data_IF_829147750836
#
_entry.id   IF_829147750836
#
_cell.length_a   1.000
_cell.length_b   1.000
_cell.length_c   1.000
_cell.angle_alpha   90.00
_cell.angle_beta   90.00
_cell.angle_gamma   90.00
#
_symmetry.space_group_name_H-M   'P 1'
#
loop_
_entity.id
_entity.type
_entity.pdbx_description
1 polymer ?
#
# COMPACT_ATOMS: atom_id res chain seq x y z
N UNK A 1 -39.41 76.54 33.54
CA UNK A 1 -38.63 75.74 34.29
C UNK A 1 -38.44 74.28 33.58
N UNK A 2 -36.79 74.29 32.97
CA UNK A 2 -36.46 73.37 32.08
C UNK A 2 -36.96 71.85 32.43
N UNK A 3 -37.33 70.86 31.25
CA UNK A 3 -37.18 69.55 31.62
C UNK A 3 -36.90 68.84 30.23
N UNK A 4 -35.57 68.34 30.12
CA UNK A 4 -35.15 67.66 29.06
C UNK A 4 -35.20 66.46 29.64
N UNK A 5 -36.29 65.62 28.56
CA UNK A 5 -36.11 64.43 28.53
C UNK A 5 -35.50 63.61 27.31
N UNK A 6 -34.46 63.22 27.36
CA UNK A 6 -33.35 62.77 26.53
C UNK A 6 -34.02 61.42 26.08
N UNK A 7 -34.15 61.23 24.63
CA UNK A 7 -33.94 60.26 24.18
C UNK A 7 -32.78 58.99 24.32
N UNK A 8 -32.98 58.17 24.56
CA UNK A 8 -32.07 57.22 24.77
C UNK A 8 -32.01 56.04 23.46
N UNK A 9 -30.87 56.18 22.41
CA UNK A 9 -31.02 55.26 21.52
C UNK A 9 -30.20 54.42 22.06
N UNK A 10 -30.84 53.08 22.50
CA UNK A 10 -30.05 51.63 22.84
C UNK A 10 -29.08 51.09 21.08
N UNK A 11 -27.83 50.99 21.26
CA UNK A 11 -27.10 50.44 20.11
C UNK A 11 -26.82 49.05 20.51
N UNK A 12 -28.03 48.04 20.23
CA UNK A 12 -27.27 46.63 20.55
C UNK A 12 -26.27 46.37 19.63
N UNK A 13 -25.40 45.82 20.17
CA UNK A 13 -24.20 45.22 18.97
C UNK A 13 -24.54 43.55 19.04
N UNK A 14 -24.45 43.46 17.84
CA UNK A 14 -24.40 42.11 17.01
C UNK A 14 -23.15 41.22 17.31
N UNK A 15 -23.10 40.41 18.38
CA UNK A 15 -21.69 39.82 18.15
C UNK A 15 -21.98 38.57 17.18
N UNK A 16 -21.79 38.41 16.16
CA UNK A 16 -21.51 37.79 15.25
C UNK A 16 -20.38 36.97 16.10
N UNK A 17 -20.82 35.73 16.71
CA UNK A 17 -19.49 34.49 16.77
C UNK A 17 -19.69 33.86 15.73
N UNK A 18 -18.62 33.53 15.12
CA UNK A 18 -17.98 32.49 14.15
C UNK A 18 -18.07 31.26 14.81
N UNK A 19 -19.30 30.63 15.29
CA UNK A 19 -18.44 29.14 15.39
C UNK A 19 -17.77 28.59 14.72
N UNK A 20 -16.58 27.94 14.89
CA UNK A 20 -15.79 27.07 14.31
C UNK A 20 -16.63 25.89 13.94
N UNK A 21 -16.35 25.12 13.27
CA UNK A 21 -17.24 23.64 12.82
C UNK A 21 -16.58 22.63 14.26
N UNK A 22 -17.36 22.49 15.39
CA UNK A 22 -17.35 21.59 16.31
C UNK A 22 -16.55 20.39 15.66
N UNK A 23 -15.23 19.91 15.58
CA UNK A 23 -14.81 18.69 15.37
C UNK A 23 -15.99 17.53 16.46
N UNK A 24 -16.86 16.88 15.66
CA UNK A 24 -17.29 15.49 16.49
C UNK A 24 -16.38 14.52 17.29
N UNK A 25 -16.82 13.64 18.06
CA UNK A 25 -15.90 13.06 18.85
C UNK A 25 -15.15 12.45 17.84
N UNK A 26 -13.96 11.78 18.01
CA UNK A 26 -13.02 10.68 16.97
C UNK A 26 -14.26 9.52 17.02
N UNK A 27 -14.64 8.93 15.57
CA UNK A 27 -15.25 7.68 15.83
C UNK A 27 -14.20 6.50 16.19
N UNK A 28 -14.59 5.99 17.30
CA UNK A 28 -13.93 4.70 18.16
C UNK A 28 -13.94 3.84 16.52
N UNK A 29 -12.78 3.50 16.21
CA UNK A 29 -12.57 2.54 15.57
C UNK A 29 -12.43 1.18 16.61
N UNK A 30 -13.78 0.23 16.35
CA UNK A 30 -13.24 -1.25 17.22
C UNK A 30 -11.54 -1.43 17.11
N UNK A 31 -11.78 -2.24 18.19
CA UNK A 31 -10.34 -2.46 18.65
C UNK A 31 -9.25 -3.01 18.09
N UNK A 32 -9.26 -3.65 16.59
CA UNK A 32 -8.41 -4.05 15.79
C UNK A 32 -8.04 -3.47 14.56
N UNK A 33 -8.53 -2.43 14.60
CA UNK A 33 -8.43 -1.07 12.96
C UNK A 33 -6.92 -0.22 13.61
N UNK A 34 -5.77 -0.56 12.89
CA UNK A 34 -4.45 -0.17 13.64
C UNK A 34 -4.26 0.97 11.75
N UNK A 35 -4.27 2.36 11.64
CA UNK A 35 -3.83 2.94 10.93
C UNK A 35 -2.61 3.27 11.37
N UNK A 36 -1.90 2.88 9.61
CA UNK A 36 -0.50 3.80 9.34
C UNK A 36 -0.30 5.18 9.68
N UNK A 37 0.99 5.11 10.62
CA UNK A 37 1.55 6.29 11.44
C UNK A 37 1.72 6.88 10.28
N UNK A 38 1.59 8.56 10.43
CA UNK A 38 1.91 9.60 9.70
C UNK A 38 3.77 9.95 9.89
N UNK A 39 4.23 8.91 10.26
CA UNK A 39 6.07 9.54 10.84
C UNK A 39 6.51 7.68 9.52
N UNK A 40 7.86 8.62 9.72
CA UNK A 40 8.80 7.21 8.44
C UNK A 40 8.87 7.46 7.30
N UNK A 41 8.96 8.66 6.28
CA UNK A 41 10.18 8.79 4.99
C UNK A 41 11.20 9.51 5.97
N UNK A 42 12.28 9.54 6.10
CA UNK A 42 13.54 10.16 6.07
C UNK A 42 14.19 9.19 4.75
N UNK A 43 13.52 9.70 3.74
CA UNK A 43 14.65 9.62 2.40
C UNK A 43 16.14 10.27 2.31
N UNK A 44 17.07 9.90 3.53
CA UNK A 44 18.50 10.10 3.62
C UNK A 44 18.74 9.73 2.23
N UNK A 45 20.25 10.04 1.95
CA UNK A 45 21.30 9.44 0.62
C UNK A 45 21.51 7.88 0.65
N UNK A 46 21.12 7.43 1.99
CA UNK A 46 21.95 5.94 2.27
C UNK A 46 20.46 4.94 2.06
N UNK A 47 19.40 5.75 1.82
CA UNK A 47 18.06 4.77 1.56
C UNK A 47 18.18 3.43 1.10
N UNK A 48 17.25 2.30 2.02
CA UNK A 48 17.72 0.98 1.03
C UNK A 48 16.99 1.14 -0.39
N UNK A 49 16.01 2.22 -0.93
CA UNK A 49 15.41 2.23 -1.82
C UNK A 49 16.48 2.71 -3.50
N UNK A 50 17.26 3.53 -2.12
CA UNK A 50 18.58 4.24 -3.71
C UNK A 50 19.60 3.14 -3.63
N UNK A 51 20.08 2.53 -2.86
CA UNK A 51 20.85 0.96 -2.78
C UNK A 51 20.66 -0.06 -3.51
N UNK A 52 19.28 -0.40 -3.92
CA UNK A 52 18.97 -1.41 -4.93
C UNK A 52 18.87 -1.27 -6.02
N UNK A 53 19.18 0.01 -6.08
CA UNK A 53 19.33 0.70 -8.15
C UNK A 53 20.89 0.81 -8.15
N UNK A 54 21.88 0.17 -7.18
CA UNK A 54 23.13 -0.31 -7.80
C UNK A 54 23.70 -1.53 -7.88
N UNK A 55 23.21 -2.58 -7.40
CA UNK A 55 23.72 -3.49 -7.06
C UNK A 55 23.82 -5.19 -7.99
N UNK A 56 22.87 -5.12 -8.72
CA UNK A 56 22.40 -6.60 -9.50
C UNK A 56 23.18 -6.77 -10.67
N UNK A 57 24.58 -6.66 -11.40
CA UNK A 57 25.20 -7.21 -12.54
C UNK A 57 25.84 -8.56 -12.01
N UNK A 58 25.54 -9.64 -12.71
CA UNK A 58 26.23 -11.07 -12.79
C UNK A 58 26.26 -11.62 -12.16
N UNK A 59 25.60 -13.34 -12.99
CA UNK A 59 25.67 -14.42 -12.88
C UNK A 59 25.21 -15.57 -11.69
N UNK A 60 23.92 -16.33 -12.47
CA UNK A 60 24.25 -18.35 -12.61
C UNK A 60 23.17 -18.24 -13.24
N UNK A 61 23.62 -19.53 -14.12
CA UNK A 61 23.05 -20.18 -15.52
C UNK A 61 22.04 -20.74 -14.98
N UNK A 62 21.21 -21.13 -15.75
CA UNK A 62 20.17 -22.37 -15.92
C UNK A 62 18.72 -21.91 -16.04
N UNK A 63 17.71 -20.64 -16.19
CA UNK A 63 16.96 -20.15 -16.11
C UNK A 63 16.69 -19.53 -18.12
N UNK A 64 16.09 -18.78 -18.68
CA UNK A 64 16.04 -18.16 -20.22
C UNK A 64 15.56 -16.61 -18.98
N UNK A 65 16.54 -15.45 -19.59
CA UNK A 65 16.59 -14.33 -19.16
C UNK A 65 15.13 -13.68 -18.54
N UNK A 66 13.96 -14.43 -19.28
CA UNK A 66 12.50 -13.92 -19.59
C UNK A 66 12.36 -14.18 -17.71
N UNK A 67 12.22 -15.31 -17.01
CA UNK A 67 11.66 -16.25 -16.38
C UNK A 67 12.35 -15.98 -14.80
N UNK A 68 13.44 -14.84 -15.12
CA UNK A 68 13.98 -14.22 -13.97
C UNK A 68 13.74 -13.09 -13.15
N UNK A 69 13.58 -12.49 -12.04
CA UNK A 69 13.35 -11.68 -11.08
C UNK A 69 14.34 -10.87 -11.22
N UNK A 70 14.19 -9.22 -11.57
CA UNK A 70 15.52 -8.52 -11.84
C UNK A 70 14.91 -7.34 -10.49
N UNK A 71 14.62 -7.25 -9.84
CA UNK A 71 14.48 -6.40 -8.88
C UNK A 71 13.88 -6.93 -7.30
N UNK A 72 14.78 -6.43 -6.73
CA UNK A 72 14.46 -6.52 -5.10
C UNK A 72 14.11 -5.58 -4.13
N UNK A 73 12.67 -5.52 -4.07
CA UNK A 73 11.57 -4.31 -2.70
C UNK A 73 12.39 -4.69 -1.68
N UNK A 74 13.30 -3.94 -0.95
CA UNK A 74 13.12 -3.81 0.37
C UNK A 74 13.71 -2.50 1.31
N UNK A 75 11.99 -2.13 1.64
CA UNK A 75 11.67 -0.74 2.34
C UNK A 75 11.49 -1.27 3.60
N UNK A 76 11.83 -1.04 4.82
CA UNK A 76 11.83 -1.11 6.23
C UNK A 76 12.05 0.13 6.79
N UNK A 77 11.66 1.15 7.73
CA UNK A 77 11.33 2.08 8.90
C UNK A 77 11.89 1.52 9.68
N UNK A 78 11.85 0.26 10.52
CA UNK A 78 12.17 0.16 11.68
C UNK A 78 11.96 -1.71 11.95
N UNK A 79 12.73 -2.30 13.55
CA UNK A 79 11.94 -3.19 14.14
C UNK A 79 12.78 -4.39 13.11
N UNK A 80 12.43 -5.96 13.86
CA UNK A 80 12.91 -7.12 13.37
C UNK A 80 12.61 -7.33 11.95
N UNK A 81 13.07 -7.53 10.91
CA UNK A 81 12.96 -8.12 9.46
C UNK A 81 14.01 -8.61 9.33
N UNK A 82 14.21 -9.78 9.67
CA UNK A 82 15.34 -11.06 8.48
C UNK A 82 14.58 -11.14 7.70
N UNK A 83 15.00 -10.45 6.40
CA UNK A 83 14.77 -10.39 4.90
C UNK A 83 15.59 -10.83 4.23
N UNK A 84 15.52 -11.58 3.29
CA UNK A 84 16.32 -12.41 2.62
C UNK A 84 16.48 -12.86 1.03
N UNK A 85 16.37 -12.31 0.11
CA UNK A 85 16.04 -12.45 -1.50
C UNK A 85 17.30 -13.27 -2.01
N UNK A 86 16.28 -13.90 -2.66
CA UNK A 86 17.65 -15.19 -3.53
C UNK A 86 17.16 -15.51 -4.99
N UNK A 87 17.86 -14.54 -5.94
CA UNK A 87 17.04 -14.98 -7.53
C UNK A 87 15.37 -14.72 -7.25
N UNK A 88 14.64 -15.58 -7.74
CA UNK A 88 13.27 -16.16 -8.29
C UNK A 88 12.43 -16.11 -6.65
N UNK A 89 13.14 -16.22 -5.59
CA UNK A 89 12.40 -16.09 -3.97
C UNK A 89 13.28 -15.32 -3.36
N UNK A 90 12.29 -15.30 -1.97
CA UNK A 90 12.93 -14.67 -0.65
C UNK A 90 12.31 -15.64 0.38
N UNK A 91 13.14 -15.13 1.63
CA UNK A 91 12.56 -15.74 2.78
C UNK A 91 12.51 -14.69 3.75
N UNK A 92 11.70 -14.54 4.52
CA UNK A 92 11.20 -13.88 5.98
C UNK A 92 10.63 -13.78 6.74
N UNK A 93 11.30 -13.64 7.95
CA UNK A 93 11.07 -13.32 9.78
C UNK A 93 11.05 -12.09 10.14
N UNK A 94 10.08 -11.93 10.47
CA UNK A 94 9.68 -10.44 11.43
C UNK A 94 8.92 -10.04 12.59
N UNK A 95 9.31 -9.29 13.59
CA UNK A 95 8.60 -9.27 14.49
C UNK A 95 8.47 -7.23 14.65
N UNK A 96 7.37 -6.73 14.22
CA UNK A 96 7.71 -5.38 14.58
C UNK A 96 6.70 -4.61 14.34
N UNK A 97 7.02 -3.37 15.10
CA UNK A 97 5.62 -2.42 14.86
C UNK A 97 5.97 -0.89 13.87
N UNK A 98 6.84 -1.23 13.12
CA UNK A 98 7.40 -0.47 12.42
C UNK A 98 6.96 -0.59 10.93
N UNK A 99 6.54 0.27 9.49
CA UNK A 99 6.37 0.12 8.63
C UNK A 99 7.61 -0.81 7.78
N UNK A 100 7.11 -1.47 7.01
CA UNK A 100 7.84 -2.57 5.37
C UNK A 100 7.42 -3.01 4.68
N UNK A 101 8.05 -2.96 3.34
CA UNK A 101 7.34 -4.09 1.98
C UNK A 101 8.66 -4.55 1.38
N UNK A 102 8.92 -5.78 1.31
CA UNK A 102 9.68 -6.48 0.99
C UNK A 102 9.37 -7.56 0.34
N UNK A 103 10.28 -7.79 -0.70
CA UNK A 103 9.92 -8.72 -2.04
C UNK A 103 10.77 -8.84 -3.26
N UNK A 104 10.12 -9.36 -3.89
CA UNK A 104 11.08 -9.48 -5.10
C UNK A 104 10.20 -9.84 -6.42
N UNK A 105 10.88 -9.45 -7.54
CA UNK A 105 9.95 -9.73 -9.29
C UNK A 105 11.02 -8.00 -10.02
N UNK A 106 10.37 -7.75 -10.90
CA UNK A 106 10.70 -6.76 -12.12
C UNK A 106 10.70 -5.82 -12.44
N UNK A 107 11.56 -4.92 -12.86
CA UNK A 107 11.39 -3.74 -12.98
C UNK A 107 11.59 -2.95 -14.47
N UNK A 108 10.90 -2.74 -15.70
CA UNK A 108 9.78 -2.45 -15.31
C UNK A 108 8.81 -3.97 -14.77
N UNK A 109 7.52 -3.55 -14.71
CA UNK A 109 6.40 -4.41 -14.86
C UNK A 109 5.93 -4.79 -15.77
N UNK A 110 4.96 -5.71 -16.15
CA UNK A 110 4.10 -6.37 -16.89
C UNK A 110 2.94 -6.52 -16.26
N UNK A 111 2.22 -7.06 -17.87
CA UNK A 111 0.56 -7.75 -17.67
C UNK A 111 1.08 -8.78 -17.92
N UNK A 112 2.08 -10.21 -17.73
CA UNK A 112 2.34 -11.24 -17.53
C UNK A 112 1.81 -11.90 -16.70
N UNK A 113 1.27 -12.76 -16.44
CA UNK A 113 0.71 -13.69 -15.22
C UNK A 113 1.50 -13.84 -14.34
N UNK A 114 1.41 -13.19 -13.02
CA UNK A 114 2.13 -13.60 -12.28
C UNK A 114 2.15 -14.97 -11.43
N UNK A 115 3.05 -16.11 -11.36
CA UNK A 115 3.29 -17.36 -10.36
C UNK A 115 3.89 -17.24 -8.96
N UNK A 116 2.76 -17.67 -8.09
CA UNK A 116 3.83 -17.29 -6.60
C UNK A 116 3.79 -18.51 -6.44
N UNK A 117 4.22 -19.15 -5.12
CA UNK A 117 4.17 -20.36 -4.21
C UNK A 117 5.22 -20.61 -3.21
N UNK A 118 4.29 -20.57 -2.17
CA UNK A 118 5.05 -20.89 -0.79
C UNK A 118 4.31 -20.52 0.15
N UNK A 119 4.81 -20.20 1.15
CA UNK A 119 4.40 -19.94 2.78
C UNK A 119 4.13 -18.63 2.86
N UNK A 120 3.39 -18.49 3.99
CA UNK A 120 2.72 -17.08 4.34
C UNK A 120 2.49 -16.56 5.96
N UNK A 121 2.96 -17.05 6.63
CA UNK A 121 1.95 -17.16 7.93
C UNK A 121 1.95 -15.86 9.44
N UNK A 122 1.27 -15.58 9.67
CA UNK A 122 1.29 -14.38 10.60
C UNK A 122 1.11 -14.49 12.01
N UNK A 123 1.52 -14.43 13.01
CA UNK A 123 1.58 -14.88 14.61
C UNK A 123 1.04 -13.90 15.19
N UNK A 124 0.93 -12.45 14.62
CA UNK A 124 0.77 -11.47 15.87
C UNK A 124 0.40 -10.26 14.45
N UNK A 125 -0.67 -9.42 14.86
CA UNK A 125 -0.82 -8.06 14.34
C UNK A 125 -1.23 -8.48 13.07
N UNK A 126 -0.93 -7.71 12.03
CA UNK A 126 -0.96 -7.42 10.18
C UNK A 126 0.08 -8.12 9.44
N UNK A 127 -0.28 -8.73 8.19
CA UNK A 127 0.62 -8.33 7.25
C UNK A 127 -0.23 -8.77 5.89
N UNK A 128 0.12 -8.57 5.05
CA UNK A 128 -0.53 -8.77 3.56
C UNK A 128 0.51 -9.54 2.55
N UNK A 129 0.24 -10.46 1.85
CA UNK A 129 0.88 -10.95 0.31
C UNK A 129 0.17 -10.55 -0.44
N UNK A 130 0.92 -10.04 -1.45
CA UNK A 130 0.20 -9.33 -2.61
C UNK A 130 0.93 -9.36 -3.07
N UNK A 131 0.60 -8.96 -4.89
CA UNK A 131 1.17 -8.24 -6.45
C UNK A 131 0.95 -6.31 -5.82
N UNK A 132 2.59 -6.30 -5.70
CA UNK A 132 2.70 -4.83 -5.37
C UNK A 132 3.35 -4.32 -6.27
N UNK A 133 2.85 -2.68 -6.92
CA UNK A 133 3.81 -2.13 -7.72
C UNK A 133 3.67 -0.57 -7.87
N UNK A 134 4.28 0.09 -8.62
CA UNK A 134 3.61 1.28 -9.08
C UNK A 134 3.28 1.26 -10.43
N UNK A 135 3.04 2.74 -10.73
CA UNK A 135 3.01 3.35 -11.97
C UNK A 135 3.41 4.55 -12.08
N UNK A 136 3.70 5.45 -13.16
CA UNK A 136 4.02 7.21 -13.31
C UNK A 136 3.46 7.18 -14.40
N UNK A 137 2.74 8.81 -13.96
CA UNK A 137 2.23 9.49 -14.91
C UNK A 137 0.95 8.65 -15.88
N UNK A 138 -0.34 8.32 -14.64
CA UNK A 138 -0.66 9.10 -13.27
C UNK A 138 0.36 8.26 -12.21
N UNK A 139 0.73 8.85 -11.14
CA UNK A 139 1.78 8.30 -9.55
C UNK A 139 0.34 7.41 -9.25
N UNK A 140 0.56 6.20 -9.24
CA UNK A 140 -0.37 5.08 -8.73
C UNK A 140 0.31 4.03 -8.09
N UNK A 141 -0.38 3.83 -6.04
CA UNK A 141 0.34 2.65 -5.78
C UNK A 141 -0.83 1.63 -6.09
N UNK A 142 -0.17 0.22 -6.21
CA UNK A 142 -1.17 -0.61 -6.91
C UNK A 142 -1.13 -1.89 -5.71
N UNK A 143 -2.03 -2.73 -5.24
CA UNK A 143 -1.80 -4.06 -4.56
C UNK A 143 -3.00 -4.80 -5.49
N UNK A 144 -2.90 -6.13 -5.78
CA UNK A 144 -3.45 -7.47 -5.45
C UNK A 144 -3.14 -8.55 -4.56
N UNK A 145 -4.11 -8.04 -3.39
CA UNK A 145 -3.98 -9.09 -2.04
C UNK A 145 -4.22 -10.33 -1.71
N UNK A 146 -3.58 -10.95 -2.37
CA UNK A 146 -3.71 -12.53 -2.48
C UNK A 146 -3.89 -13.18 -1.24
N UNK A 147 -3.28 -13.30 -0.09
CA UNK A 147 -3.72 -13.22 0.95
C UNK A 147 -3.46 -12.05 2.33
N UNK A 148 -4.06 -12.26 3.75
CA UNK A 148 -4.30 -11.07 4.80
C UNK A 148 -3.85 -11.33 6.00
N UNK A 149 -3.87 -11.77 7.14
CA UNK A 149 -3.83 -11.58 8.17
C UNK A 149 -4.45 -9.63 9.06
N UNK A 150 -5.28 -9.83 10.26
CA UNK A 150 -5.17 -8.48 10.63
C UNK A 150 -5.83 -7.26 9.38
N UNK A 151 -5.55 -7.35 8.55
CA UNK A 151 -5.99 -6.14 7.50
C UNK A 151 -7.51 -5.95 7.47
N UNK A 152 -7.41 -4.80 7.75
CA UNK A 152 -8.94 -4.40 7.58
C UNK A 152 -9.20 -3.77 6.13
N UNK A 153 -10.42 -3.70 5.49
CA UNK A 153 -9.95 -3.14 4.32
C UNK A 153 -10.37 -1.64 3.74
N UNK A 154 -9.50 -1.17 3.27
CA UNK A 154 -9.01 0.51 3.37
C UNK A 154 -9.73 0.98 1.90
N UNK A 155 -10.54 2.47 1.96
CA UNK A 155 -10.97 3.48 1.13
C UNK A 155 -12.04 3.20 0.89
N UNK A 156 -12.24 3.25 -0.79
CA UNK A 156 -13.91 3.55 -1.59
C UNK A 156 -14.01 2.27 -1.95
N UNK A 157 -15.18 1.36 -2.23
CA UNK A 157 -15.66 -0.14 -2.27
C UNK A 157 -15.74 0.59 -3.96
N UNK A 158 -15.15 0.00 -4.80
CA UNK A 158 -16.15 0.35 -5.97
C UNK A 158 -16.28 -0.78 -6.92
N UNK A 159 -16.20 -2.19 -6.58
CA UNK A 159 -16.81 -3.06 -7.18
C UNK A 159 -16.22 -4.63 -6.83
N UNK A 160 -16.14 -5.55 -7.71
CA UNK A 160 -15.62 -6.60 -7.55
C UNK A 160 -14.86 -7.05 -8.84
N UNK A 161 -14.35 -8.01 -8.88
CA UNK A 161 -13.36 -8.47 -10.01
C UNK A 161 -13.42 -10.46 -9.69
N UNK A 162 -13.79 -10.93 -11.08
CA UNK A 162 -13.68 -12.50 -10.47
C UNK A 162 -12.45 -12.55 -11.39
N UNK A 163 -11.29 -13.40 -10.42
CA UNK A 163 -10.09 -14.11 -11.25
C UNK A 163 -9.63 -14.97 -10.85
N UNK A 164 -8.37 -16.28 -11.51
CA UNK A 164 -7.75 -17.09 -10.98
C UNK A 164 -8.60 -18.04 -10.13
N UNK A 165 -9.83 -18.39 -10.21
CA UNK A 165 -10.80 -19.17 -9.36
C UNK A 165 -11.12 -18.57 -8.21
N UNK A 166 -10.77 -16.89 -7.51
CA UNK A 166 -11.06 -16.45 -6.93
C UNK A 166 -12.07 -14.80 -7.01
N UNK A 167 -12.73 -14.26 -5.69
CA UNK A 167 -13.63 -13.34 -5.94
C UNK A 167 -13.05 -12.15 -5.26
N UNK A 168 -12.49 -11.08 -5.93
CA UNK A 168 -11.56 -9.78 -5.24
C UNK A 168 -12.46 -8.86 -5.10
N UNK A 169 -13.18 -7.89 -3.92
CA UNK A 169 -13.05 -6.87 -3.24
C UNK A 169 -11.96 -5.61 -4.42
N UNK A 170 -12.96 -4.82 -5.02
CA UNK A 170 -11.48 -3.61 -5.22
C UNK A 170 -12.31 -2.28 -4.93
N UNK A 171 -11.17 -2.15 -4.05
CA UNK A 171 -10.98 -0.92 -3.49
C UNK A 171 -10.22 0.39 -4.27
N UNK A 172 -10.26 1.79 -4.02
CA UNK A 172 -9.15 3.00 -4.14
C UNK A 172 -9.45 3.59 -3.08
N UNK A 173 -8.17 4.21 -2.72
CA UNK A 173 -8.02 5.14 -1.82
C UNK A 173 -7.06 6.48 -2.29
N UNK A 174 -7.12 7.15 -1.45
CA UNK A 174 -5.84 8.75 -1.69
C UNK A 174 -4.72 8.72 -0.80
N UNK A 175 -3.28 8.64 -1.03
CA UNK A 175 -2.72 8.92 0.64
C UNK A 175 -2.40 10.80 0.12
N UNK A 176 -2.47 11.34 0.74
CA UNK A 176 -2.65 13.05 0.81
C UNK A 176 -1.06 13.16 1.41
N UNK A 177 -0.18 13.87 0.70
CA UNK A 177 0.96 14.29 1.02
C UNK A 177 2.17 13.17 1.62
N UNK A 178 1.92 12.00 1.04
CA UNK A 178 2.37 10.84 1.70
C UNK A 178 3.76 10.42 0.59
N UNK A 179 4.61 9.46 1.00
CA UNK A 179 5.82 9.10 0.45
C UNK A 179 5.40 7.94 -0.74
N UNK A 180 6.26 8.01 -1.82
CA UNK A 180 6.00 7.31 -2.95
C UNK A 180 7.60 7.01 -3.65
N UNK A 181 7.44 6.56 -5.09
CA UNK A 181 8.54 6.60 -5.85
C UNK A 181 8.71 7.86 -6.42
N UNK A 182 8.48 9.16 -6.16
CA UNK A 182 8.97 10.00 -6.44
C UNK A 182 8.82 11.24 -5.51
N UNK A 183 8.90 10.59 -4.20
CA UNK A 183 9.13 11.55 -3.23
C UNK A 183 7.68 11.53 -2.40
N UNK A 184 7.37 12.74 -1.43
CA UNK A 184 6.34 12.95 -0.80
C UNK A 184 5.05 13.47 -2.19
N UNK A 185 3.85 13.10 -2.14
CA UNK A 185 2.76 13.28 -3.37
C UNK A 185 1.76 12.86 -2.53
N UNK A 186 0.34 13.13 -3.38
CA UNK A 186 -0.45 13.48 -3.27
C UNK A 186 -0.97 11.80 -4.35
N UNK A 187 -1.03 10.63 -4.35
CA UNK A 187 -1.98 9.78 -5.15
C UNK A 187 -2.53 8.73 -5.07
N UNK A 188 -3.45 8.06 -5.96
CA UNK A 188 -4.37 7.14 -5.51
C UNK A 188 -3.81 5.66 -5.21
N UNK A 189 -4.19 4.69 -4.66
CA UNK A 189 -3.93 3.34 -4.35
C UNK A 189 -5.10 2.56 -4.98
N UNK A 190 -4.75 1.71 -5.31
CA UNK A 190 -5.87 0.64 -6.00
C UNK A 190 -5.45 -0.68 -5.68
N UNK A 191 -6.45 -1.25 -5.08
CA UNK A 191 -6.85 -2.28 -4.38
C UNK A 191 -7.37 -3.23 -4.74
N UNK A 192 -7.06 -5.19 -4.91
CA UNK A 192 -7.59 -5.88 -5.26
C UNK A 192 -7.55 -6.62 -4.00
N UNK A 193 -8.38 -7.03 -3.16
CA UNK A 193 -8.23 -8.22 -2.08
C UNK A 193 -9.12 -9.01 -2.27
N UNK A 194 -8.45 -10.29 -2.37
CA UNK A 194 -8.81 -11.47 -2.50
C UNK A 194 -9.90 -12.14 -1.23
N UNK A 195 -11.14 -12.61 -1.41
CA UNK A 195 -11.83 -12.83 -0.64
C UNK A 195 -12.05 -14.33 0.39
N UNK A 196 -11.00 -14.96 -0.22
CA UNK A 196 -10.74 -16.22 -0.06
C UNK A 196 -9.24 -16.50 -0.22
N UNK A 197 -8.25 -16.35 0.93
CA UNK A 197 -6.37 -16.35 0.55
C UNK A 197 -6.18 -17.10 0.03
N UNK A 198 -5.16 -17.07 -0.60
CA UNK A 198 -4.34 -18.05 -0.77
C UNK A 198 -2.62 -18.04 -0.65
N UNK A 199 -2.16 -18.54 -0.34
CA UNK A 199 -0.25 -18.47 -0.42
C UNK A 199 0.45 -19.25 -1.47
N UNK A 200 -0.45 -19.27 -2.59
CA UNK A 200 0.10 -20.14 -3.83
C UNK A 200 -0.89 -20.11 -5.18
N UNK A 201 -0.34 -19.53 -6.09
CA UNK A 201 -1.27 -19.47 -7.39
C UNK A 201 -0.84 -18.30 -8.42
N UNK A 202 -1.64 -18.25 -9.30
CA UNK A 202 -1.59 -17.45 -10.36
C UNK A 202 -2.07 -16.26 -10.18
N UNK A 203 -1.79 -15.12 -10.60
CA UNK A 203 -2.34 -13.89 -10.32
C UNK A 203 -2.51 -13.27 -11.77
N UNK A 204 -3.37 -13.12 -12.42
CA UNK A 204 -3.75 -13.02 -14.22
C UNK A 204 -3.95 -11.24 -13.81
N UNK A 205 -2.63 -10.22 -13.80
CA UNK A 205 -2.57 -9.50 -13.28
C UNK A 205 -3.45 -8.62 -14.36
N UNK A 206 -3.63 -8.72 -15.74
CA UNK A 206 -4.67 -7.94 -16.80
C UNK A 206 -5.94 -7.88 -16.46
N UNK A 207 -6.58 -8.83 -15.54
CA UNK A 207 -7.76 -8.89 -15.49
C UNK A 207 -8.19 -8.08 -14.32
N UNK A 208 -7.01 -7.44 -13.13
CA UNK A 208 -6.81 -6.80 -11.78
C UNK A 208 -7.00 -5.69 -12.79
N UNK A 209 -5.99 -4.96 -13.75
CA UNK A 209 -5.91 -3.79 -14.52
C UNK A 209 -7.00 -3.51 -15.09
N UNK A 210 -7.11 -4.30 -15.90
CA UNK A 210 -8.64 -3.84 -16.66
C UNK A 210 -10.56 -3.85 -16.19
N UNK A 211 -10.39 -4.47 -14.81
CA UNK A 211 -11.41 -4.14 -14.08
C UNK A 211 -11.34 -2.86 -13.29
N UNK A 212 -9.95 -2.39 -13.15
CA UNK A 212 -9.36 -1.28 -12.24
C UNK A 212 -10.18 0.30 -13.26
N UNK A 213 -9.32 -0.35 -14.42
CA UNK A 213 -10.07 0.55 -15.59
C UNK A 213 -11.46 0.85 -15.73
N UNK A 214 -12.10 -0.31 -15.72
CA UNK A 214 -13.72 -0.13 -16.43
C UNK A 214 -14.24 0.80 -14.88
N UNK A 215 -13.96 0.73 -13.64
CA UNK A 215 -13.82 1.73 -12.68
C UNK A 215 -13.97 2.65 -12.65
N UNK A 216 -13.00 3.52 -13.24
CA UNK A 216 -12.41 5.05 -13.50
C UNK A 216 -11.05 4.67 -13.05
N UNK A 217 -10.49 3.46 -12.69
CA UNK A 217 -8.89 3.51 -12.05
C UNK A 217 -8.05 3.43 -12.87
N UNK A 218 -7.95 4.35 -13.70
CA UNK A 218 -6.49 4.33 -14.34
C UNK A 218 -5.31 4.16 -14.04
N UNK A 219 -4.57 3.46 -14.70
CA UNK A 219 -3.07 2.83 -13.87
C UNK A 219 -2.09 4.03 -15.71
N UNK A 220 -1.04 4.16 -14.78
CA UNK A 220 0.33 5.10 -16.09
C UNK A 220 0.75 4.08 -16.24
N UNK A 221 2.40 4.33 -16.97
CA UNK A 221 3.49 3.72 -17.28
C UNK A 221 3.58 3.06 -15.76
N UNK A 222 3.92 1.51 -15.83
CA UNK A 222 4.19 0.56 -14.76
C UNK A 222 5.48 1.12 -14.56
N UNK A 223 6.06 1.00 -13.36
CA UNK A 223 7.55 0.78 -12.76
C UNK A 223 7.19 -0.19 -12.23
N UNK A 224 8.45 -0.73 -11.17
CA UNK A 224 8.68 -1.92 -10.54
C UNK A 224 7.50 -2.35 -10.51
N UNK A 225 7.30 -4.40 -9.76
CA UNK A 225 6.53 -4.99 -9.81
C UNK A 225 6.54 -6.06 -8.96
N UNK A 226 6.16 -6.29 -7.78
CA UNK A 226 7.02 -7.46 -7.26
C UNK A 226 5.99 -8.60 -6.63
N UNK A 227 6.23 -9.57 -5.89
CA UNK A 227 4.99 -10.34 -4.50
C UNK A 227 6.05 -9.84 -3.63
N UNK A 228 5.03 -9.12 -2.37
CA UNK A 228 5.71 -8.85 -1.55
C UNK A 228 4.73 -8.99 -0.40
N UNK A 229 5.84 -8.87 1.05
CA UNK A 229 4.51 -8.71 2.04
C UNK A 229 4.93 -7.46 2.63
N UNK A 230 4.13 -6.96 3.03
CA UNK A 230 3.98 -5.41 3.87
C UNK A 230 3.29 -5.62 5.08
N UNK A 231 3.82 -5.21 6.22
CA UNK A 231 3.22 -4.88 7.57
C UNK A 231 3.82 -3.42 8.07
N UNK A 232 2.84 -3.10 9.19
CA UNK A 232 3.19 -1.87 10.09
C UNK A 232 3.15 -2.18 11.71
N UNK A 233 2.00 -3.37 12.01
CA UNK A 233 2.57 -3.89 13.10
C UNK A 233 1.90 -5.23 12.81
N UNK A 234 3.12 -6.25 12.87
CA UNK A 234 2.91 -7.61 12.85
C UNK A 234 3.94 -8.27 13.07
N UNK A 235 3.94 -9.73 13.54
CA UNK A 235 4.73 -10.81 13.80
C UNK A 235 4.80 -11.75 12.58
N UNK A 236 5.66 -12.80 12.43
CA UNK A 236 5.41 -13.95 11.10
C UNK A 236 6.71 -14.10 10.43
N UNK A 237 6.59 -14.82 9.16
CA UNK A 237 7.43 -15.22 8.62
C UNK A 237 6.50 -15.56 7.17
N UNK A 238 7.04 -15.69 6.18
CA UNK A 238 6.91 -15.73 4.57
C UNK A 238 8.30 -17.09 3.75
N UNK A 239 8.11 -17.40 2.74
CA UNK A 239 8.81 -17.59 2.26
C UNK A 239 8.14 -17.99 0.90
N UNK A 240 8.81 -17.34 -0.23
CA UNK A 240 7.73 -17.42 -1.39
C UNK A 240 8.95 -17.71 -2.77
N UNK A 241 8.57 -18.17 -3.85
CA UNK A 241 9.37 -18.37 -5.42
C UNK A 241 8.12 -17.86 -6.48
N UNK A 242 8.70 -16.71 -7.53
CA UNK A 242 8.08 -15.77 -7.82
C UNK A 242 8.55 -16.07 -9.36
N UNK A 243 7.56 -16.06 -10.38
CA UNK A 243 7.54 -16.46 -11.68
C UNK A 243 6.80 -15.61 -12.62
N UNK A 244 7.05 -15.17 -13.82
CA UNK A 244 6.15 -14.46 -14.81
C UNK A 244 6.62 -14.99 -16.30
#
# INVERSE_FOLDING_TARGET
>A
MVSIRSLILSLSTISTCLAAPAIGPAELLPPHVERRGPSDFFLGPNHPLMLARRNESLERRGMTLEERTNYVQNYQTGGTVNFTPSGNSFSLNFDTTDDFVVGVGWNPGSTAPITHSGSFAVTKGLATLSVYGWTTNPLVEYYVIEDSAGFTQTGTKKGTVTSDGGSYTIWENVRTNAPSIQGTQTFNQYISVRNSGLTSGTVSISNHFNAWKSYGMNLGTLNFQVIAIETWNGAGSAKQTVTN
#
